data_IF_956794115807
#
_entry.id   IF_956794115807
#
_cell.length_a   1.000
_cell.length_b   1.000
_cell.length_c   1.000
_cell.angle_alpha   90.00
_cell.angle_beta   90.00
_cell.angle_gamma   90.00
#
_symmetry.space_group_name_H-M   'P 1'
#
loop_
_entity.id
_entity.type
_entity.pdbx_description
1 polymer ?
#
# COMPACT_ATOMS: atom_id res chain seq x y z
N UNK A 1 -1.08 30.65 2.01
CA UNK A 1 -2.48 29.68 2.01
C UNK A 1 -2.22 28.62 2.06
N UNK A 2 -1.54 28.01 1.37
CA UNK A 2 -1.12 26.31 1.19
C UNK A 2 -0.04 25.62 2.47
N UNK A 3 0.67 26.48 3.36
CA UNK A 3 1.34 26.36 4.59
C UNK A 3 0.40 26.49 5.47
N UNK A 4 -0.43 27.02 5.61
CA UNK A 4 -1.52 27.69 6.56
C UNK A 4 -2.44 26.11 6.81
N UNK A 5 -3.11 25.22 5.46
CA UNK A 5 -3.51 24.37 5.01
C UNK A 5 -2.69 22.82 5.45
N UNK A 6 -1.39 23.32 5.02
CA UNK A 6 -0.35 22.26 5.79
C UNK A 6 0.00 22.06 7.25
N UNK A 7 -0.18 23.53 7.89
CA UNK A 7 0.35 23.15 9.27
C UNK A 7 -0.97 22.53 10.07
N UNK A 8 -2.22 22.85 9.57
CA UNK A 8 -3.41 22.59 10.11
C UNK A 8 -3.61 21.23 10.23
N UNK A 9 -3.57 20.46 9.19
CA UNK A 9 -2.87 19.18 9.06
C UNK A 9 -1.98 18.36 10.04
N UNK A 10 -0.85 18.97 10.09
CA UNK A 10 0.26 18.19 10.51
C UNK A 10 -0.27 18.85 12.30
N UNK A 11 -0.67 19.50 12.61
CA UNK A 11 -1.30 20.25 13.99
C UNK A 11 -2.31 18.84 14.32
N UNK A 12 -3.06 18.63 13.38
CA UNK A 12 -4.62 17.28 14.00
C UNK A 12 -3.69 16.01 13.77
N UNK A 13 -2.69 15.87 13.30
CA UNK A 13 -2.09 14.73 12.64
C UNK A 13 -1.32 14.35 14.31
N UNK A 14 -0.38 15.15 14.36
CA UNK A 14 0.67 15.08 15.52
C UNK A 14 -0.18 15.15 16.91
N UNK A 15 -1.30 15.74 17.08
CA UNK A 15 -2.22 15.85 18.15
C UNK A 15 -2.97 14.66 18.89
N UNK A 16 -3.00 14.05 19.98
CA UNK A 16 -3.82 12.93 20.22
C UNK A 16 -5.32 13.09 19.59
N UNK A 17 -5.86 12.25 19.38
CA UNK A 17 -7.27 11.91 18.51
C UNK A 17 -8.26 12.62 20.23
N UNK A 18 -8.25 11.43 21.36
CA UNK A 18 -8.40 12.43 22.47
C UNK A 18 -9.02 13.75 22.55
N UNK A 19 -7.63 14.34 22.54
CA UNK A 19 -7.82 16.39 22.01
C UNK A 19 -8.62 17.08 21.10
N UNK A 20 -8.39 15.77 19.86
CA UNK A 20 -8.48 17.00 18.96
C UNK A 20 -10.15 16.58 18.75
N UNK A 21 -10.64 15.04 18.98
CA UNK A 21 -11.98 15.06 19.19
C UNK A 21 -12.88 16.24 20.02
N UNK A 22 -12.06 17.06 21.20
CA UNK A 22 -12.87 17.89 21.41
C UNK A 22 -13.08 18.89 21.61
N UNK A 23 -12.56 19.04 20.35
CA UNK A 23 -12.40 20.86 20.05
C UNK A 23 -13.75 20.94 18.87
N UNK A 24 -14.54 22.05 18.87
CA UNK A 24 -15.42 22.52 17.76
C UNK A 24 -15.20 22.71 16.24
N UNK A 25 -15.89 22.11 15.83
CA UNK A 25 -16.11 21.82 14.23
C UNK A 25 -15.71 23.25 14.04
N UNK A 26 -15.97 24.66 14.34
CA UNK A 26 -15.69 26.13 14.16
C UNK A 26 -14.55 26.07 13.68
N UNK A 27 -13.49 25.67 14.00
CA UNK A 27 -12.12 25.33 13.51
C UNK A 27 -11.17 25.01 12.15
N UNK A 28 -12.75 24.52 11.59
CA UNK A 28 -12.16 24.11 10.12
C UNK A 28 -11.89 24.88 9.26
N UNK A 29 -10.59 24.84 8.62
CA UNK A 29 -10.42 26.04 7.87
C UNK A 29 -10.80 25.49 6.10
N UNK A 30 -11.30 26.28 5.47
CA UNK A 30 -12.06 26.28 4.63
C UNK A 30 -11.53 27.23 3.59
N UNK A 31 -11.71 27.21 1.90
CA UNK A 31 -11.10 27.25 1.25
C UNK A 31 -11.54 29.01 0.88
N UNK A 32 -12.55 29.45 1.17
CA UNK A 32 -12.94 30.93 1.39
C UNK A 32 -12.76 31.58 2.23
N UNK A 33 -11.63 30.72 3.43
CA UNK A 33 -11.29 32.02 4.42
C UNK A 33 -10.57 32.53 4.27
N UNK A 34 -10.14 33.83 4.62
CA UNK A 34 -8.79 34.75 4.01
C UNK A 34 -7.85 34.25 5.11
N UNK A 35 -6.63 34.37 4.55
CA UNK A 35 -5.31 34.21 5.45
C UNK A 35 -5.85 34.82 6.74
N UNK A 36 -6.31 35.89 7.39
CA UNK A 36 -6.16 36.32 8.52
C UNK A 36 -7.20 35.51 9.61
N UNK A 37 -7.90 35.32 8.67
CA UNK A 37 -9.18 34.26 9.28
C UNK A 37 -8.85 32.92 9.89
N UNK A 38 -8.11 32.44 9.02
CA UNK A 38 -7.04 30.69 8.84
C UNK A 38 -6.12 31.05 10.45
N UNK A 39 -5.51 32.09 9.91
CA UNK A 39 -4.77 32.48 11.53
C UNK A 39 -5.11 32.71 12.97
N UNK A 40 -6.28 33.26 12.56
CA UNK A 40 -7.08 33.25 14.05
C UNK A 40 -7.75 32.02 14.51
N UNK A 41 -8.18 31.27 13.36
CA UNK A 41 -8.60 29.73 14.02
C UNK A 41 -8.17 29.18 14.39
N UNK A 42 -6.81 28.99 13.44
CA UNK A 42 -5.47 27.99 14.42
C UNK A 42 -5.09 28.40 15.59
N UNK A 43 -4.64 30.17 15.73
CA UNK A 43 -4.23 30.49 17.20
C UNK A 43 -5.65 29.64 18.14
N UNK A 44 -6.88 29.82 18.07
CA UNK A 44 -7.99 29.85 18.91
C UNK A 44 -7.69 28.26 19.14
N UNK A 45 -7.56 27.73 17.99
CA UNK A 45 -7.68 26.09 17.83
C UNK A 45 -6.16 25.72 18.97
N UNK A 46 -4.96 25.93 18.76
CA UNK A 46 -3.91 26.01 19.55
C UNK A 46 -3.99 26.32 20.82
N UNK A 47 -4.48 27.43 21.54
CA UNK A 47 -5.11 27.64 22.89
C UNK A 47 -5.91 26.84 23.37
N UNK A 48 -6.81 25.90 22.91
CA UNK A 48 -7.83 25.74 23.40
C UNK A 48 -7.24 23.45 23.74
N UNK A 49 -6.47 23.48 22.71
CA UNK A 49 -5.75 22.73 22.50
C UNK A 49 -4.72 22.72 24.12
N UNK A 50 -4.11 23.68 24.03
CA UNK A 50 -3.18 23.73 25.17
C UNK A 50 -4.09 24.32 26.80
N UNK A 51 -5.18 24.40 26.65
CA UNK A 51 -5.92 24.48 27.79
C UNK A 51 -6.77 22.98 28.10
N UNK A 52 -7.01 21.74 26.99
CA UNK A 52 -7.16 20.99 27.40
C UNK A 52 -6.30 19.58 27.70
N UNK A 53 -4.88 19.83 27.49
CA UNK A 53 -4.00 19.07 27.76
C UNK A 53 -3.49 19.75 29.20
N UNK A 54 -3.96 20.75 29.42
CA UNK A 54 -3.80 20.90 31.00
C UNK A 54 -5.00 20.30 32.18
N UNK A 55 -5.78 20.39 31.51
CA UNK A 55 -7.06 19.62 32.13
C UNK A 55 -7.18 18.11 32.70
N UNK A 56 -6.78 17.68 34.00
CA UNK A 56 -6.52 16.01 34.47
C UNK A 56 -7.98 15.26 33.68
N UNK A 57 -7.74 14.17 33.73
CA UNK A 57 -8.88 13.78 33.50
C UNK A 57 -9.18 12.62 34.52
N UNK A 58 -10.47 12.48 35.33
CA UNK A 58 -11.02 12.02 36.04
C UNK A 58 -11.45 10.37 35.76
N UNK A 59 -11.79 10.09 34.86
CA UNK A 59 -12.16 8.72 33.81
C UNK A 59 -11.44 8.38 33.08
N UNK A 60 -10.70 7.52 32.88
CA UNK A 60 -10.25 6.74 31.47
C UNK A 60 -11.43 6.41 31.16
N UNK A 61 -11.66 6.33 29.70
CA UNK A 61 -12.41 5.63 28.68
C UNK A 61 -11.72 5.23 28.08
N UNK A 62 -12.66 4.14 27.34
CA UNK A 62 -12.33 3.68 25.86
C UNK A 62 -11.07 4.26 24.67
N UNK A 63 -11.75 5.36 24.53
CA UNK A 63 -10.91 6.23 23.81
C UNK A 63 -9.54 6.52 24.06
N UNK A 64 -9.45 6.92 25.36
CA UNK A 64 -8.25 7.38 26.05
C UNK A 64 -6.99 6.21 25.97
N UNK A 65 -7.72 4.77 26.40
CA UNK A 65 -6.77 3.70 26.05
C UNK A 65 -6.72 2.91 24.54
N UNK A 66 -7.39 2.93 23.72
CA UNK A 66 -7.59 3.19 21.97
C UNK A 66 -6.07 3.99 21.56
N UNK A 67 -6.18 5.57 22.37
CA UNK A 67 -5.43 6.57 21.92
C UNK A 67 -4.04 6.23 22.04
N UNK A 68 -3.55 5.40 23.69
CA UNK A 68 -2.06 5.34 24.30
C UNK A 68 -1.45 3.83 23.12
N UNK A 69 -2.84 3.05 23.47
CA UNK A 69 -1.77 1.68 22.20
C UNK A 69 -2.29 2.27 20.74
N UNK A 70 -2.53 2.87 20.32
CA UNK A 70 -2.57 3.77 18.91
C UNK A 70 -0.66 4.09 18.74
N UNK A 71 -0.33 5.06 19.50
CA UNK A 71 1.18 5.29 19.79
C UNK A 71 2.17 4.34 19.80
N UNK A 72 1.21 3.46 21.11
CA UNK A 72 2.46 2.66 21.32
C UNK A 72 2.72 1.30 20.29
N UNK A 73 1.40 1.55 19.24
CA UNK A 73 1.52 0.27 18.37
C UNK A 73 1.99 0.65 17.10
N UNK A 74 1.80 1.90 16.76
CA UNK A 74 1.41 2.74 15.35
C UNK A 74 0.24 2.49 15.11
N UNK A 75 -0.54 2.15 15.17
CA UNK A 75 -1.95 1.39 15.20
C UNK A 75 -2.81 2.98 14.84
N UNK A 76 -3.84 3.44 13.84
CA UNK A 76 -4.00 4.32 14.06
C UNK A 76 -5.65 4.37 14.60
N UNK A 77 -5.82 3.96 15.75
CA UNK A 77 -7.61 3.73 16.30
C UNK A 77 -8.31 5.23 16.31
N UNK A 78 -9.61 4.65 15.89
CA UNK A 78 -10.48 5.90 15.97
C UNK A 78 -10.77 6.85 14.78
N UNK A 79 -9.59 7.42 13.89
CA UNK A 79 -9.70 7.90 12.91
C UNK A 79 -10.65 6.85 11.51
N UNK A 80 -10.20 5.18 11.89
CA UNK A 80 -10.27 4.50 10.77
C UNK A 80 -11.97 4.56 10.28
N UNK A 81 -12.95 4.63 10.57
CA UNK A 81 -14.37 4.10 10.41
C UNK A 81 -14.79 5.37 9.85
N UNK A 82 -14.46 6.95 9.61
CA UNK A 82 -15.61 7.92 9.08
C UNK A 82 -14.06 8.08 7.94
N UNK A 83 -12.64 8.15 8.55
CA UNK A 83 -11.64 8.55 7.19
C UNK A 83 -11.33 7.48 6.42
N UNK A 84 -11.75 6.53 6.64
CA UNK A 84 -11.65 5.21 5.73
C UNK A 84 -12.71 4.74 4.72
N UNK A 85 -13.88 5.37 4.94
CA UNK A 85 -14.91 5.21 4.15
C UNK A 85 -14.76 5.94 3.31
N UNK A 86 -13.86 7.62 3.07
CA UNK A 86 -14.22 8.32 2.64
C UNK A 86 -12.38 7.85 1.59
N UNK A 87 -11.54 7.24 2.44
CA UNK A 87 -10.56 6.68 1.65
C UNK A 87 -10.56 5.69 0.49
N UNK A 88 -11.67 4.65 1.00
CA UNK A 88 -12.09 3.51 -0.20
C UNK A 88 -13.29 3.84 -0.71
N UNK A 89 -13.92 4.89 -0.93
CA UNK A 89 -14.91 5.67 -2.27
C UNK A 89 -13.91 6.31 -2.93
N UNK A 90 -12.71 6.67 -2.38
CA UNK A 90 -11.55 7.54 -3.54
C UNK A 90 -10.25 7.27 -4.17
N UNK A 91 -10.42 5.49 -3.47
CA UNK A 91 -9.15 4.91 -3.52
C UNK A 91 -8.92 4.90 -5.43
N UNK A 92 -9.88 4.47 -6.18
CA UNK A 92 -9.26 4.85 -7.77
C UNK A 92 -9.12 5.64 -7.81
N UNK A 93 -9.26 6.61 -7.83
CA UNK A 93 -8.87 8.13 -8.77
C UNK A 93 -7.66 8.44 -7.73
N UNK A 94 -7.59 8.13 -6.27
CA UNK A 94 -6.05 8.20 -5.70
C UNK A 94 -4.75 7.48 -6.34
N UNK A 95 -5.27 5.99 -6.82
CA UNK A 95 -4.54 4.88 -7.16
C UNK A 95 -4.20 5.55 -8.98
N UNK A 96 -5.13 6.40 -9.84
CA UNK A 96 -5.02 6.82 -10.80
C UNK A 96 -3.88 7.80 -10.96
N UNK A 97 -3.81 8.81 -10.27
CA UNK A 97 -2.73 9.97 -9.67
C UNK A 97 -1.56 9.49 -9.71
N UNK A 98 -1.02 8.37 -8.69
CA UNK A 98 0.26 7.79 -8.86
C UNK A 98 0.58 6.57 -10.04
N UNK A 99 0.46 5.56 -10.33
CA UNK A 99 0.15 4.47 -11.23
C UNK A 99 -0.85 5.41 -12.42
N UNK A 100 0.14 5.45 -13.66
CA UNK A 100 -0.70 5.52 -15.19
C UNK A 100 -0.61 4.64 -16.10
N UNK A 101 -1.52 4.14 -16.77
CA UNK A 101 -2.02 3.22 -17.71
C UNK A 101 -2.39 1.62 -17.05
N UNK A 102 -2.85 1.59 -16.34
CA UNK A 102 -3.19 0.29 -15.73
C UNK A 102 -4.52 0.58 -15.15
N UNK A 103 -5.52 1.12 -15.43
CA UNK A 103 -6.82 1.23 -15.59
C UNK A 103 -8.08 -0.03 -14.98
N UNK A 104 -7.56 -0.72 -15.69
CA UNK A 104 -8.07 -1.75 -15.40
C UNK A 104 -7.69 -2.56 -14.20
N UNK A 105 -6.08 -2.87 -13.85
CA UNK A 105 -5.86 -2.84 -12.69
C UNK A 105 -6.06 -2.26 -11.45
N UNK A 106 -6.11 -1.05 -11.61
CA UNK A 106 -6.82 -0.46 -10.52
C UNK A 106 -8.11 -0.41 -9.93
N UNK A 107 -8.49 -0.08 -11.19
CA UNK A 107 -10.51 -0.81 -11.31
C UNK A 107 -10.30 -1.52 -10.60
N UNK A 108 -10.09 -3.34 -10.93
CA UNK A 108 -10.33 -4.95 -9.92
C UNK A 108 -9.68 -4.44 -8.74
N UNK A 109 -8.57 -4.17 -8.51
CA UNK A 109 -8.04 -4.02 -7.23
C UNK A 109 -8.55 -3.17 -5.83
N UNK A 110 -9.79 -2.12 -6.57
CA UNK A 110 -10.23 -1.06 -5.61
C UNK A 110 -11.55 -1.30 -5.54
N UNK A 111 -12.25 -2.31 -6.53
CA UNK A 111 -13.55 -2.89 -6.34
C UNK A 111 -13.40 -3.55 -5.39
N UNK A 112 -12.29 -4.79 -5.35
CA UNK A 112 -12.78 -5.90 -4.44
C UNK A 112 -11.47 -5.50 -2.93
N UNK A 113 -10.97 -4.43 -3.17
CA UNK A 113 -10.85 -3.55 -1.70
C UNK A 113 -11.66 -3.51 -0.94
N UNK A 114 -12.83 -2.48 -1.65
CA UNK A 114 -13.86 -1.73 -1.09
C UNK A 114 -15.29 -3.01 -0.59
N UNK A 115 -15.13 -4.22 -1.20
CA UNK A 115 -16.14 -5.30 -1.27
C UNK A 115 -15.85 -6.04 0.05
N UNK A 116 -14.45 -5.99 -0.08
CA UNK A 116 -13.52 -7.00 1.08
C UNK A 116 -13.60 -6.12 2.68
N UNK A 117 -13.84 -4.92 2.86
CA UNK A 117 -14.22 -4.04 3.93
C UNK A 117 -15.74 -3.41 3.90
N UNK A 118 -16.73 -4.43 2.95
CA UNK A 118 -17.82 -3.99 3.12
C UNK A 118 -18.55 -4.55 4.24
N UNK A 119 -17.90 -5.45 5.56
CA UNK A 119 -18.12 -6.15 6.59
C UNK A 119 -18.67 -7.81 6.47
N UNK A 120 -18.60 -7.97 5.25
CA UNK A 120 -18.98 -9.36 4.73
C UNK A 120 -17.71 -10.36 4.84
N UNK A 121 -16.67 -9.99 4.89
CA UNK A 121 -15.45 -10.90 5.01
C UNK A 121 -15.43 -11.51 6.74
N UNK A 122 -14.43 -12.47 6.32
CA UNK A 122 -14.30 -13.17 7.50
C UNK A 122 -13.18 -12.06 8.32
N UNK A 123 -13.44 -11.91 9.38
CA UNK A 123 -12.54 -11.22 10.14
C UNK A 123 -10.87 -11.53 10.79
N UNK A 124 -11.09 -12.85 10.35
CA UNK A 124 -9.37 -13.75 10.55
C UNK A 124 -8.66 -13.83 9.31
N UNK A 125 -9.23 -13.28 8.09
CA UNK A 125 -8.41 -13.67 7.20
C UNK A 125 -7.64 -12.38 6.97
N UNK A 126 -6.90 -11.88 5.87
CA UNK A 126 -6.49 -11.08 5.42
C UNK A 126 -7.47 -10.31 4.75
N UNK A 127 -7.36 -8.56 4.73
CA UNK A 127 -8.59 -8.18 4.27
C UNK A 127 -8.29 -8.23 2.74
N UNK A 128 -7.33 -9.00 1.86
CA UNK A 128 -7.87 -9.48 0.27
C UNK A 128 -6.18 -10.28 0.02
N UNK A 129 -5.84 -10.96 -0.77
CA UNK A 129 -5.23 -11.72 -1.17
C UNK A 129 -5.08 -11.66 -2.91
N UNK A 130 -3.95 -10.83 -3.65
CA UNK A 130 -4.11 -10.51 -4.84
C UNK A 130 -2.99 -10.82 -5.48
N UNK A 131 -2.81 -11.28 -6.71
CA UNK A 131 -2.20 -11.87 -7.72
C UNK A 131 -1.68 -10.87 -8.84
N UNK A 132 -0.75 -9.99 -8.67
CA UNK A 132 0.08 -9.18 -10.21
C UNK A 132 0.59 -9.85 -11.21
N UNK A 133 -0.20 -9.84 -12.37
CA UNK A 133 0.47 -10.46 -13.05
C UNK A 133 0.49 -9.49 -14.81
N UNK A 134 1.92 -9.89 -15.06
CA UNK A 134 1.98 -8.97 -16.20
C UNK A 134 3.78 -8.54 -16.01
N UNK A 135 4.29 -8.33 -17.44
CA UNK A 135 5.80 -7.81 -17.96
C UNK A 135 6.44 -7.02 -16.52
N UNK A 136 7.42 -6.96 -16.60
CA UNK A 136 8.80 -6.14 -15.77
C UNK A 136 8.25 -4.81 -15.80
N UNK A 137 8.56 -4.04 -15.36
CA UNK A 137 8.74 -2.63 -15.68
C UNK A 137 6.76 -2.03 -15.53
N UNK A 138 5.97 -2.83 -15.43
CA UNK A 138 4.86 -2.08 -15.59
C UNK A 138 3.80 -1.48 -14.15
N UNK A 139 4.64 -1.49 -13.22
CA UNK A 139 3.93 -0.70 -12.23
C UNK A 139 3.33 -1.75 -11.07
N UNK A 140 3.52 -2.85 -10.96
CA UNK A 140 3.00 -3.67 -9.88
C UNK A 140 3.96 -3.36 -8.44
N UNK A 141 4.45 -3.23 -8.34
CA UNK A 141 5.39 -1.97 -7.38
C UNK A 141 4.97 -1.04 -6.61
N UNK A 142 4.92 -0.28 -8.28
CA UNK A 142 4.28 1.83 -7.78
C UNK A 142 2.72 1.25 -7.16
N UNK A 143 2.22 0.39 -7.84
CA UNK A 143 0.65 0.30 -7.47
C UNK A 143 0.83 -0.12 -5.49
N UNK A 144 1.30 -0.96 -5.44
CA UNK A 144 1.36 -1.67 -4.33
C UNK A 144 2.13 -0.55 -3.16
N UNK A 145 3.10 -0.11 -3.49
CA UNK A 145 3.36 1.45 -2.60
C UNK A 145 2.51 2.54 -2.78
N UNK A 146 1.59 2.62 -3.66
CA UNK A 146 0.61 3.59 -3.61
C UNK A 146 -0.57 3.44 -2.87
N UNK A 147 -0.99 1.79 -2.52
CA UNK A 147 -1.87 1.39 -1.81
C UNK A 147 -1.28 1.48 -0.34
N UNK A 148 -0.25 1.42 -0.11
CA UNK A 148 -0.12 0.89 1.36
C UNK A 148 0.13 2.67 1.83
N UNK A 149 0.30 3.64 1.25
CA UNK A 149 0.06 4.58 1.24
C UNK A 149 -1.01 5.41 1.42
N UNK A 150 -2.05 5.15 0.51
CA UNK A 150 -3.64 5.52 0.84
C UNK A 150 -4.56 4.71 1.98
N UNK A 151 -4.08 3.20 2.24
CA UNK A 151 -4.63 2.69 3.15
C UNK A 151 -3.84 3.18 4.34
N UNK A 152 -2.43 2.92 4.86
CA UNK A 152 -1.85 2.78 6.15
C UNK A 152 -2.12 4.49 6.08
N UNK A 153 -1.63 5.14 5.31
CA UNK A 153 -0.98 7.13 5.70
C UNK A 153 0.60 6.87 5.80
N UNK A 154 1.02 5.60 5.22
CA UNK A 154 2.77 5.79 5.49
C UNK A 154 2.70 4.73 4.50
N UNK A 155 4.15 5.02 3.60
CA UNK A 155 4.39 4.34 2.56
C UNK A 155 5.13 3.50 2.99
N UNK A 156 5.77 3.80 4.15
CA UNK A 156 7.00 2.61 4.78
C UNK A 156 6.02 1.36 4.84
N UNK A 157 4.98 1.16 5.35
CA UNK A 157 3.43 0.47 5.41
C UNK A 157 3.60 -1.19 4.56
N UNK A 158 4.88 -0.79 3.57
CA UNK A 158 5.29 -2.00 2.68
C UNK A 158 6.34 -3.14 3.32
N UNK A 159 5.72 -4.09 3.56
CA UNK A 159 6.51 -5.21 3.80
C UNK A 159 7.04 -5.85 2.48
N UNK A 160 8.27 -6.14 1.83
CA UNK A 160 8.49 -6.52 0.43
C UNK A 160 9.49 -7.77 0.93
N UNK A 161 9.28 -9.11 0.22
CA UNK A 161 10.29 -10.48 0.07
C UNK A 161 10.18 -10.22 -1.41
N UNK A 162 11.36 -10.20 -1.51
CA UNK A 162 11.70 -10.44 -3.26
C UNK A 162 12.01 -12.57 -2.88
N UNK A 163 10.96 -12.86 -3.49
CA UNK A 163 10.81 -14.46 -4.05
C UNK A 163 12.31 -15.39 -4.42
N UNK A 164 13.15 -14.31 -5.16
CA UNK A 164 14.32 -14.67 -5.85
C UNK A 164 15.46 -15.10 -4.77
N UNK A 165 15.46 -14.23 -3.28
CA UNK A 165 16.41 -14.58 -2.35
C UNK A 165 16.20 -16.34 -1.80
N UNK A 166 14.59 -16.94 -2.04
CA UNK A 166 13.84 -18.09 -1.10
C UNK A 166 13.70 -19.16 -2.36
N UNK A 167 14.72 -19.16 -3.23
CA UNK A 167 14.63 -20.32 -4.36
C UNK A 167 14.97 -21.63 -3.70
N UNK A 168 16.15 -21.29 -2.51
CA UNK A 168 16.43 -22.85 -2.00
C UNK A 168 15.70 -23.23 -0.78
N UNK A 169 15.97 -24.44 -0.39
CA UNK A 169 15.11 -24.78 0.78
C UNK A 169 15.45 -24.01 2.27
N UNK A 170 16.85 -24.12 2.14
CA UNK A 170 17.31 -23.69 3.30
C UNK A 170 17.62 -21.91 3.55
N UNK A 171 17.40 -21.50 2.40
CA UNK A 171 16.82 -19.64 2.70
C UNK A 171 15.61 -19.62 2.60
N UNK A 172 14.17 -20.93 2.15
CA UNK A 172 13.31 -20.54 2.20
C UNK A 172 12.87 -20.79 4.08
N UNK A 173 13.79 -21.30 4.23
CA UNK A 173 13.46 -21.91 6.03
C UNK A 173 13.65 -20.25 6.70
N UNK A 174 14.24 -19.57 6.08
CA UNK A 174 14.28 -17.98 7.03
C UNK A 174 13.16 -17.44 7.20
N UNK A 175 12.38 -17.86 6.22
CA UNK A 175 10.85 -16.65 6.27
C UNK A 175 10.14 -17.61 7.72
N UNK A 176 10.25 -18.67 7.69
CA UNK A 176 9.02 -19.49 8.91
C UNK A 176 10.19 -19.79 10.18
N UNK A 177 11.59 -19.26 9.88
CA UNK A 177 12.83 -19.53 11.09
C UNK A 177 13.29 -20.88 10.94
N UNK A 178 14.48 -20.80 10.99
CA UNK A 178 15.63 -22.06 10.99
C UNK A 178 15.13 -23.27 12.27
N UNK A 179 15.00 -24.39 12.01
CA UNK A 179 15.36 -25.85 12.46
C UNK A 179 16.67 -25.22 13.98
N UNK A 180 16.24 -25.52 14.93
CA UNK A 180 16.87 -25.71 16.37
C UNK A 180 18.51 -26.01 16.05
N UNK A 181 19.16 -25.27 16.26
CA UNK A 181 20.63 -25.80 15.94
C UNK A 181 21.58 -25.24 14.79
N UNK A 182 20.19 -24.70 13.79
CA UNK A 182 20.62 -23.70 12.58
C UNK A 182 20.92 -22.23 12.73
N UNK A 183 22.15 -22.41 12.12
CA UNK A 183 22.27 -20.31 12.13
C UNK A 183 21.08 -19.79 11.99
N UNK A 184 20.60 -18.68 12.49
CA UNK A 184 19.37 -17.66 12.67
C UNK A 184 18.09 -17.91 13.48
N UNK A 185 18.16 -19.13 14.06
CA UNK A 185 17.68 -19.87 14.76
C UNK A 185 16.61 -18.95 15.80
N UNK A 186 17.67 -18.21 16.62
CA UNK A 186 17.40 -17.71 17.77
C UNK A 186 16.70 -15.97 17.29
N UNK A 187 16.68 -15.76 16.14
CA UNK A 187 16.03 -14.69 15.27
C UNK A 187 14.75 -14.71 14.88
N UNK A 188 14.69 -16.34 14.64
CA UNK A 188 13.15 -16.52 14.37
C UNK A 188 12.44 -16.23 12.75
N UNK A 189 11.38 -16.32 12.60
CA UNK A 189 10.64 -16.35 11.25
C UNK A 189 10.76 -14.82 11.12
N UNK A 190 11.85 -14.61 9.96
CA UNK A 190 11.45 -13.10 9.15
C UNK A 190 10.25 -12.85 8.70
N UNK A 191 9.27 -13.50 8.23
CA UNK A 191 7.98 -13.24 8.03
C UNK A 191 7.05 -12.56 9.14
N UNK A 192 7.40 -13.51 10.39
CA UNK A 192 6.46 -13.20 11.49
C UNK A 192 6.89 -11.75 12.34
N UNK A 193 8.33 -11.87 12.23
CA UNK A 193 9.07 -10.49 13.23
C UNK A 193 8.67 -8.90 12.27
N UNK A 194 8.55 -9.21 10.81
CA UNK A 194 7.91 -8.14 10.04
C UNK A 194 6.72 -7.69 10.44
N UNK A 195 5.45 -8.71 10.17
CA UNK A 195 4.53 -8.25 10.10
C UNK A 195 3.74 -7.65 11.48
N UNK A 196 4.88 -9.08 12.85
CA UNK A 196 4.72 -7.99 14.38
C UNK A 196 5.10 -6.86 14.71
N UNK A 197 5.92 -6.45 13.90
CA UNK A 197 6.84 -4.57 13.85
C UNK A 197 5.16 -3.92 13.37
N UNK A 198 5.09 -4.43 11.88
CA UNK A 198 3.68 -3.65 10.83
C UNK A 198 2.76 -4.11 10.68
N UNK A 199 2.04 -4.51 11.81
CA UNK A 199 0.39 -5.94 11.46
C UNK A 199 -0.64 -4.89 10.48
N UNK A 200 -0.44 -3.75 10.34
CA UNK A 200 -1.68 -2.73 9.54
C UNK A 200 -0.27 -2.54 8.03
N UNK A 201 0.24 -3.35 6.95
CA UNK A 201 0.92 -3.03 6.26
C UNK A 201 0.56 -3.53 4.84
N UNK A 202 0.26 -3.36 3.33
CA UNK A 202 0.76 -4.45 2.33
C UNK A 202 2.02 -5.32 2.50
N UNK A 203 1.55 -6.40 2.72
CA UNK A 203 2.57 -8.02 2.39
C UNK A 203 3.07 -8.06 1.09
N UNK A 204 4.11 -8.07 0.42
CA UNK A 204 4.65 -8.32 -1.37
C UNK A 204 5.31 -9.12 -1.10
N UNK A 205 4.89 -10.38 -1.89
CA UNK A 205 5.58 -11.42 -2.19
C UNK A 205 6.46 -11.16 -3.85
N UNK A 206 7.43 -10.72 -4.37
CA UNK A 206 7.75 -10.25 -5.52
C UNK A 206 8.20 -11.67 -6.33
N UNK A 207 8.07 -11.70 -7.19
CA UNK A 207 8.73 -12.98 -8.35
C UNK A 207 8.15 -14.26 -7.96
N UNK A 208 7.21 -14.52 -7.41
CA UNK A 208 6.76 -15.75 -6.51
C UNK A 208 6.95 -17.37 -7.09
N UNK A 209 6.82 -16.87 -8.68
CA UNK A 209 7.55 -18.22 -9.27
C UNK A 209 8.87 -18.27 -9.16
N UNK A 210 9.44 -17.77 -8.38
CA UNK A 210 10.91 -18.07 -7.97
C UNK A 210 10.98 -18.72 -6.99
N UNK A 211 10.06 -18.35 -6.49
CA UNK A 211 10.19 -19.02 -4.87
C UNK A 211 10.50 -20.62 -4.77
N UNK A 212 11.07 -21.34 -3.49
CA UNK A 212 10.98 -22.66 -3.34
C UNK A 212 9.63 -23.10 -2.64
N UNK A 213 8.91 -24.51 -3.03
CA UNK A 213 7.78 -25.30 -3.34
C UNK A 213 7.13 -25.33 -1.49
N UNK A 214 8.11 -25.13 -0.41
CA UNK A 214 7.83 -25.30 0.52
C UNK A 214 7.02 -23.99 0.93
N UNK A 215 7.65 -22.89 0.12
CA UNK A 215 6.76 -21.26 0.83
C UNK A 215 5.76 -21.55 0.82
N UNK A 216 5.24 -22.12 -0.39
CA UNK A 216 3.27 -22.18 -0.75
C UNK A 216 2.58 -22.05 0.45
N UNK A 217 2.90 -23.59 1.23
CA UNK A 217 2.38 -24.16 2.46
C UNK A 217 2.18 -22.88 3.39
N UNK A 218 2.85 -22.06 3.81
CA UNK A 218 2.71 -21.18 4.75
C UNK A 218 1.57 -19.59 3.38
N UNK A 219 1.91 -19.46 2.32
CA UNK A 219 1.15 -18.52 2.00
C UNK A 219 -0.46 -19.00 2.14
N UNK A 220 -0.48 -20.49 1.82
CA UNK A 220 -1.90 -21.42 2.27
C UNK A 220 -2.20 -20.70 4.06
N UNK A 221 -1.69 -21.19 4.95
CA UNK A 221 -1.34 -20.97 5.82
C UNK A 221 -2.15 -19.05 5.65
N UNK A 222 -1.55 -18.41 5.52
CA UNK A 222 -1.53 -16.88 5.88
C UNK A 222 -3.12 -16.49 5.20
N UNK A 223 -3.56 -17.25 3.73
CA UNK A 223 -4.60 -16.95 3.18
C UNK A 223 -5.67 -17.89 3.82
N UNK A 224 -5.46 -18.62 4.23
CA UNK A 224 -6.95 -20.16 5.06
C UNK A 224 -7.07 -19.29 6.63
N UNK A 225 -6.09 -18.60 6.77
CA UNK A 225 -6.13 -18.83 8.87
C UNK A 225 -6.03 -17.27 8.93
N UNK A 226 -5.31 -16.43 7.89
CA UNK A 226 -5.04 -15.20 8.33
C UNK A 226 -3.49 -15.48 9.33
N UNK A 227 -3.18 -16.20 9.96
CA UNK A 227 -2.33 -16.65 10.83
C UNK A 227 -0.82 -17.48 10.84
N UNK A 228 0.34 -16.82 11.28
CA UNK A 228 1.33 -17.68 10.69
C UNK A 228 2.11 -17.94 12.21
N UNK A 229 2.40 -19.61 12.42
CA UNK A 229 3.36 -19.15 13.58
C UNK A 229 4.82 -19.70 13.31
N UNK A 230 5.72 -18.87 14.03
CA UNK A 230 7.53 -19.38 13.73
C UNK A 230 7.91 -20.99 14.71
N UNK A 231 9.44 -20.83 14.07
CA UNK A 231 10.26 -22.09 14.78
C UNK A 231 10.19 -21.91 16.04
N UNK A 232 10.06 -20.31 16.78
CA UNK A 232 10.13 -19.82 18.18
C UNK A 232 8.19 -20.00 18.83
N UNK A 233 7.34 -20.58 18.10
CA UNK A 233 6.19 -20.53 18.02
C UNK A 233 5.53 -18.65 18.37
N UNK A 234 6.00 -18.22 18.20
CA UNK A 234 5.71 -16.62 17.86
C UNK A 234 4.86 -16.16 16.86
N UNK A 235 3.68 -15.75 17.05
CA UNK A 235 2.32 -16.29 15.98
C UNK A 235 2.67 -14.53 15.51
N UNK A 236 2.64 -14.58 13.76
CA UNK A 236 2.30 -13.17 12.84
C UNK A 236 1.17 -12.84 12.87
N UNK A 237 0.13 -12.08 12.76
CA UNK A 237 -1.23 -11.90 12.46
C UNK A 237 -0.93 -11.23 11.34
N UNK A 238 -2.18 -11.53 10.76
CA UNK A 238 -2.10 -11.19 8.88
C UNK A 238 -3.59 -10.37 8.32
N UNK A 239 -4.51 -10.21 9.74
CA UNK A 239 -5.59 -10.05 9.19
C UNK A 239 -5.96 -8.65 9.02
N UNK A 240 -5.16 -7.70 9.27
CA UNK A 240 -5.20 -6.31 9.33
C UNK A 240 -4.28 -6.00 8.27
N UNK A 241 -4.18 -6.81 7.25
CA UNK A 241 -2.62 -6.68 6.25
C UNK A 241 -3.43 -7.23 4.71
N UNK A 242 -3.24 -6.48 3.78
CA UNK A 242 -3.09 -6.42 2.49
C UNK A 242 -2.06 -7.80 1.90
N UNK A 243 -2.20 -9.15 1.39
CA UNK A 243 -1.35 -9.76 0.75
C UNK A 243 -1.17 -9.67 -1.13
N UNK A 244 -0.31 -9.25 -1.87
CA UNK A 244 0.44 -9.42 -2.72
C UNK A 244 1.02 -10.34 -3.17
N UNK A 245 0.74 -10.88 -4.40
CA UNK A 245 1.99 -11.54 -5.28
C UNK A 245 1.82 -11.46 -6.04
N UNK A 246 2.94 -11.51 -6.71
CA UNK A 246 3.40 -10.78 -8.64
C UNK A 246 4.11 -11.75 -8.92
N UNK A 247 3.98 -11.72 -10.07
CA UNK A 247 4.82 -12.98 -11.14
C UNK A 247 5.10 -12.09 -12.46
N UNK A 248 5.78 -12.73 -13.36
CA UNK A 248 6.04 -12.29 -14.80
C UNK A 248 5.42 -13.38 -15.68
N UNK A 249 4.75 -14.50 -15.02
CA UNK A 249 4.41 -15.68 -15.72
C UNK A 249 3.18 -15.26 -16.63
N UNK A 250 3.09 -15.82 -17.99
CA UNK A 250 1.95 -15.30 -18.40
C UNK A 250 1.96 -13.96 -19.73
N UNK A 251 2.90 -13.28 -19.00
CA UNK A 251 3.66 -11.57 -19.75
C UNK A 251 3.24 -11.65 -21.04
N UNK A 252 3.99 -12.73 -21.96
CA UNK A 252 3.64 -12.63 -23.44
C UNK A 252 2.12 -12.67 -23.78
N UNK A 253 1.84 -13.70 -23.24
CA UNK A 253 0.04 -14.22 -23.35
C UNK A 253 -0.95 -13.15 -22.90
N UNK A 254 -0.46 -12.48 -22.12
CA UNK A 254 -1.10 -10.90 -21.79
C UNK A 254 -1.10 -9.99 -22.70
N UNK A 255 0.28 -10.23 -23.02
CA UNK A 255 0.60 -8.81 -24.19
C UNK A 255 -0.07 -9.40 -25.20
N UNK A 256 -0.29 -10.31 -26.20
CA UNK A 256 -0.76 -11.01 -27.09
C UNK A 256 -2.51 -10.60 -27.31
N UNK A 257 -3.41 -10.85 -26.26
CA UNK A 257 -4.60 -10.46 -25.73
C UNK A 257 -5.06 -9.11 -26.16
N UNK A 258 -3.75 -8.55 -25.30
CA UNK A 258 -4.25 -6.95 -25.42
C UNK A 258 -4.39 -6.44 -26.70
N UNK A 259 -3.17 -6.58 -27.38
CA UNK A 259 -2.62 -6.37 -28.64
C UNK A 259 -3.68 -6.55 -29.84
N UNK A 260 -4.34 -7.79 -29.71
CA UNK A 260 -5.65 -8.45 -30.75
C UNK A 260 -7.26 -7.66 -29.80
N UNK A 261 -6.65 -6.65 -29.15
CA UNK A 261 -8.00 -5.66 -28.63
C UNK A 261 -8.86 -6.61 -27.43
N UNK A 262 -8.62 -7.11 -27.23
CA UNK A 262 -8.61 -8.84 -25.98
C UNK A 262 -8.19 -8.72 -24.68
N UNK A 263 -9.29 -8.34 -23.68
CA UNK A 263 -8.74 -7.66 -22.45
C UNK A 263 -9.07 -9.36 -21.52
N UNK A 264 -8.02 -9.80 -21.64
CA UNK A 264 -8.54 -11.31 -20.21
C UNK A 264 -9.07 -11.17 -19.29
N UNK A 265 -9.83 -11.80 -18.85
CA UNK A 265 -10.47 -12.04 -17.67
C UNK A 265 -10.09 -12.94 -16.78
N UNK A 266 -10.25 -13.04 -15.37
CA UNK A 266 -9.84 -13.34 -13.94
C UNK A 266 -9.54 -15.05 -14.23
N UNK A 267 -10.78 -15.39 -15.07
CA UNK A 267 -10.47 -17.06 -15.68
C UNK A 267 -9.54 -17.51 -16.17
N UNK A 268 -9.36 -16.66 -17.28
CA UNK A 268 -8.25 -16.90 -18.26
C UNK A 268 -7.07 -16.67 -17.24
N UNK A 269 -6.96 -15.74 -16.95
CA UNK A 269 -5.64 -15.86 -15.97
C UNK A 269 -5.47 -16.89 -15.14
N UNK A 270 -6.59 -17.25 -14.71
CA UNK A 270 -6.13 -18.40 -13.30
C UNK A 270 -5.72 -19.50 -14.39
N UNK A 271 -6.00 -20.22 -15.82
CA UNK A 271 -6.11 -21.00 -16.93
C UNK A 271 -4.23 -20.83 -17.01
N UNK A 272 -3.89 -19.79 -17.62
CA UNK A 272 -2.99 -19.81 -17.66
C UNK A 272 -1.90 -20.16 -16.60
N UNK A 273 -2.17 -19.62 -15.15
CA UNK A 273 -1.33 -19.83 -14.08
C UNK A 273 -1.21 -21.26 -13.43
N UNK A 274 -2.49 -21.82 -14.11
CA UNK A 274 -2.67 -23.31 -13.20
C UNK A 274 -1.76 -24.10 -13.75
N UNK A 275 -0.97 -23.73 -14.68
CA UNK A 275 0.06 -24.43 -15.69
C UNK A 275 1.35 -24.82 -14.24
N UNK A 276 1.38 -23.67 -13.25
CA UNK A 276 2.96 -23.02 -12.53
C UNK A 276 2.33 -23.10 -11.37
N UNK A 277 1.31 -23.06 -10.87
CA UNK A 277 0.82 -23.16 -9.48
C UNK A 277 -0.31 -23.96 -9.23
N UNK A 278 0.08 -24.62 -7.47
CA UNK A 278 -1.57 -25.26 -7.55
C UNK A 278 -2.61 -24.66 -7.16
N UNK A 279 -3.51 -26.01 -7.76
CA UNK A 279 -4.89 -25.32 -7.81
C UNK A 279 -5.36 -24.86 -6.57
N UNK A 280 -4.87 -25.56 -5.37
CA UNK A 280 -5.11 -25.00 -3.75
C UNK A 280 -4.59 -23.21 -3.47
N UNK A 281 -4.01 -23.05 -4.13
CA UNK A 281 -3.66 -22.21 -4.21
C UNK A 281 -4.23 -20.82 -5.01
N UNK A 282 -4.57 -21.17 -6.20
CA UNK A 282 -5.33 -20.02 -7.23
C UNK A 282 -6.73 -19.95 -6.53
N UNK A 283 -7.22 -21.44 -5.79
CA UNK A 283 -8.76 -20.89 -5.58
C UNK A 283 -8.58 -20.29 -4.11
N UNK A 284 -7.62 -19.66 -3.54
CA UNK A 284 -7.74 -18.75 -2.29
C UNK A 284 -7.15 -16.88 -2.51
N UNK A 285 -6.78 -16.90 -3.82
CA UNK A 285 -6.78 -15.61 -4.00
C UNK A 285 -8.17 -14.93 -4.33
N UNK A 286 -7.95 -13.48 -3.72
CA UNK A 286 -9.44 -13.02 -4.02
C UNK A 286 -9.45 -12.72 -5.18
N UNK A 287 -8.48 -11.79 -5.64
CA UNK A 287 -8.38 -11.65 -7.59
C UNK A 287 -7.23 -11.77 -7.90
N UNK A 288 -7.66 -12.16 -9.36
CA UNK A 288 -6.04 -12.05 -10.23
C UNK A 288 -6.28 -10.48 -11.18
N UNK A 289 -5.08 -9.41 -10.68
CA UNK A 289 -4.71 -8.40 -11.49
C UNK A 289 -3.94 -8.33 -12.40
N UNK A 290 -4.39 -7.92 -13.90
CA UNK A 290 -4.14 -7.85 -15.24
C UNK A 290 -2.88 -6.76 -15.12
N UNK A 291 -1.70 -6.47 -15.56
CA UNK A 291 -1.34 -5.53 -15.64
C UNK A 291 -0.97 -5.20 -17.10
N UNK A 292 -1.08 -4.28 -17.69
CA UNK A 292 -0.89 -4.58 -19.53
C UNK A 292 0.89 -3.82 -19.71
N UNK A 293 1.14 -4.08 -20.63
CA UNK A 293 2.46 -3.56 -21.20
C UNK A 293 2.34 -1.92 -21.83
N UNK A 294 3.38 -1.29 -20.86
CA UNK A 294 3.00 0.07 -21.30
C UNK A 294 3.62 0.44 -22.42
N UNK A 295 2.53 1.66 -23.00
CA UNK A 295 2.89 2.12 -24.30
C UNK A 295 3.75 3.38 -24.43
N UNK A 296 4.04 4.00 -25.57
CA UNK A 296 4.71 5.14 -25.23
C UNK A 296 4.26 6.59 -24.74
N UNK A 297 2.87 6.13 -24.88
CA UNK A 297 1.86 7.53 -24.58
C UNK A 297 1.77 7.29 -22.61
N UNK A 298 1.86 6.28 -22.47
CA UNK A 298 1.86 6.12 -20.95
C UNK A 298 2.66 6.64 -20.36
N UNK A 299 4.11 5.80 -21.02
CA UNK A 299 5.59 6.03 -20.82
C UNK A 299 5.92 7.78 -20.38
N UNK A 300 5.33 8.28 -21.41
CA UNK A 300 4.89 10.17 -21.32
C UNK A 300 4.24 10.44 -20.00
N UNK A 301 3.97 9.77 -19.84
CA UNK A 301 2.72 10.56 -18.36
C UNK A 301 3.70 10.11 -17.24
N UNK A 302 3.99 8.89 -17.53
CA UNK A 302 4.74 8.64 -16.05
C UNK A 302 5.93 9.35 -15.96
N UNK A 303 7.01 9.71 -17.19
CA UNK A 303 7.91 10.76 -17.27
C UNK A 303 7.10 12.42 -16.79
N UNK A 304 6.56 12.70 -17.16
CA UNK A 304 5.52 13.80 -16.68
C UNK A 304 5.48 13.90 -15.05
N UNK A 305 5.03 12.80 -14.55
CA UNK A 305 4.52 12.96 -12.93
C UNK A 305 6.01 12.92 -12.04
N UNK A 306 7.15 12.20 -12.74
CA UNK A 306 8.31 12.19 -12.40
C UNK A 306 9.00 13.34 -12.62
N UNK A 307 8.54 14.12 -13.04
CA UNK A 307 9.57 15.47 -13.91
C UNK A 307 8.64 16.49 -12.79
N UNK A 308 7.31 16.07 -13.08
CA UNK A 308 6.67 17.14 -11.70
C UNK A 308 6.71 17.06 -10.55
N UNK A 309 7.27 16.30 -9.62
CA UNK A 309 7.86 15.62 -8.52
C UNK A 309 9.76 16.44 -8.41
N UNK A 310 10.04 16.07 -9.26
CA UNK A 310 11.71 16.52 -9.43
C UNK A 310 11.37 18.36 -9.62
N UNK A 311 10.58 19.07 -10.17
CA UNK A 311 10.15 20.08 -10.37
C UNK A 311 10.17 21.07 -8.89
N UNK A 312 9.15 20.13 -8.10
CA UNK A 312 8.80 20.80 -6.77
C UNK A 312 9.49 20.18 -5.97
N UNK A 313 10.45 19.56 -5.85
CA UNK A 313 11.94 19.33 -4.79
C UNK A 313 12.86 20.41 -5.16
N UNK A 314 13.23 20.65 -6.47
CA UNK A 314 14.45 21.77 -6.62
C UNK A 314 13.64 23.18 -6.94
N UNK A 315 12.40 22.89 -6.45
CA UNK A 315 11.55 24.80 -5.92
C UNK A 315 11.32 25.27 -4.53
N UNK A 316 10.93 23.79 -4.03
CA UNK A 316 11.19 24.03 -2.21
C UNK A 316 12.83 24.11 -1.66
N UNK A 317 13.52 22.82 -2.08
CA UNK A 317 14.92 23.42 -1.50
C UNK A 317 15.92 23.73 -2.33
N UNK A 318 15.83 24.60 -3.38
CA UNK A 318 17.05 25.29 -4.25
C UNK A 318 16.25 26.25 -5.30
N UNK A 319 15.02 26.80 -4.53
CA UNK A 319 14.27 27.96 -5.03
C UNK A 319 14.57 28.03 -6.48
N UNK A 320 14.51 26.68 -7.34
CA UNK A 320 15.20 26.86 -8.75
C UNK A 320 13.73 26.57 -9.84
N UNK A 321 13.22 26.90 -10.58
CA UNK A 321 12.57 26.57 -11.79
C UNK A 321 13.06 26.26 -12.31
N UNK A 322 12.59 24.51 -12.87
CA UNK A 322 12.85 24.06 -14.26
C UNK A 322 11.86 23.55 -15.03
N UNK A 323 11.93 24.34 -16.52
CA UNK A 323 11.30 23.85 -17.48
C UNK A 323 11.87 22.72 -18.64
N UNK A 324 10.98 22.11 -19.34
CA UNK A 324 11.25 21.35 -20.19
C UNK A 324 10.00 22.10 -21.75
N UNK A 325 11.00 22.13 -22.89
CA UNK A 325 10.57 22.05 -24.18
C UNK A 325 9.69 21.01 -24.67
N UNK A 326 8.55 20.94 -24.54
CA UNK A 326 7.87 19.77 -25.53
C UNK A 326 8.99 18.54 -26.50
N UNK A 327 10.01 19.20 -26.73
CA UNK A 327 10.63 18.42 -27.92
C UNK A 327 11.57 17.39 -26.97
N UNK A 328 11.87 18.10 -25.68
CA UNK A 328 12.83 17.54 -24.72
C UNK A 328 12.20 16.74 -24.01
N UNK A 329 10.69 17.04 -23.91
CA UNK A 329 9.88 15.80 -23.18
C UNK A 329 9.83 14.20 -24.27
N UNK A 330 9.61 14.41 -25.47
CA UNK A 330 9.58 13.95 -26.34
C UNK A 330 10.75 12.99 -26.64
N UNK A 331 11.69 13.62 -26.56
CA UNK A 331 12.88 13.23 -26.90
C UNK A 331 13.42 12.31 -25.55
N UNK A 332 13.33 12.48 -24.49
CA UNK A 332 13.63 11.84 -23.30
C UNK A 332 12.81 11.00 -23.06
N UNK A 333 11.35 10.88 -23.10
CA UNK A 333 10.25 10.02 -23.05
C UNK A 333 10.99 8.92 -24.35
N UNK A 334 11.51 9.29 -25.93
CA UNK A 334 11.82 7.73 -26.47
C UNK A 334 12.98 7.41 -26.41
N UNK A 335 13.77 8.37 -24.92
CA UNK A 335 15.38 7.27 -24.84
C UNK A 335 15.22 6.36 -23.33
N UNK A 336 14.04 6.94 -22.60
CA UNK A 336 13.58 6.12 -21.54
C UNK A 336 12.75 5.45 -21.82
N UNK A 337 11.93 4.57 -22.97
CA UNK A 337 11.53 4.11 -23.02
C UNK A 337 11.56 2.82 -23.59
N UNK A 338 11.12 1.81 -23.18
CA UNK A 338 11.80 0.44 -23.60
C UNK A 338 10.74 -0.40 -24.01
N UNK A 339 10.66 -1.26 -25.00
CA UNK A 339 8.63 -1.81 -25.14
C UNK A 339 9.47 -3.43 -24.38
N UNK A 340 10.12 -3.52 -23.99
CA UNK A 340 10.30 -4.82 -23.88
C UNK A 340 10.62 -4.64 -22.37
N UNK A 341 11.06 -3.46 -21.33
CA UNK A 341 11.70 -3.28 -20.13
C UNK A 341 10.58 -2.17 -19.32
N UNK A 342 9.53 -1.60 -20.35
CA UNK A 342 8.74 -0.59 -19.71
C UNK A 342 9.31 0.65 -19.63
N UNK A 343 9.04 1.65 -18.87
CA UNK A 343 9.46 2.80 -18.96
C UNK A 343 10.45 3.09 -17.52
#
# INVERSE_FOLDING_TARGET
DFDLHLLYHTIFNKVSVVLTSKIEDDFVLTDDDSTQEKLDKLGKMLNELSVLSQKGIEKVSSLEIESVVADDTGIPIGKIQAQEKDRLLGIETKLHERVKGQDKAIRTLSDAIIESRSGLSDPKKPIGSFFFLGPTGTGKTELTKSLADLLFDDDTAMIRFDMSEFKEEHSAALLYGAPPGYVGYEEGGLLVTKIRQKPYSVVLFDEIEKAHSSVYDIFLQIMDEGKVHDKLGREGDFSNSIIIFTSNIGSQWIAEQIQQGHQPTSNELIEVMSKYFRPEFLGRLTEVVPFSPITEAVAQQIFLLQFSRLQKQLLEQKDIQLDLAPETIAYLTSKGFSPQYGA
#
